data_IF_133720335285
#
_entry.id   IF_133720335285
#
_cell.length_a   1.000
_cell.length_b   1.000
_cell.length_c   1.000
_cell.angle_alpha   90.00
_cell.angle_beta   90.00
_cell.angle_gamma   90.00
#
_symmetry.space_group_name_H-M   'P 1'
#
loop_
_entity.id
_entity.type
_entity.pdbx_description
1 polymer ?
#
# COMPACT_ATOMS: atom_id res chain seq x y z
N UNK A 1 17.79 -52.42 24.56
CA UNK A 1 17.79 -51.37 25.01
C UNK A 1 16.53 -50.29 23.87
N UNK A 2 15.57 -50.82 22.96
CA UNK A 2 15.06 -49.96 21.88
C UNK A 2 13.28 -49.84 21.76
N UNK A 3 13.09 -50.53 22.87
CA UNK A 3 11.06 -50.58 23.25
C UNK A 3 10.96 -49.16 24.15
N UNK A 4 12.03 -48.67 25.08
CA UNK A 4 11.60 -47.58 25.87
C UNK A 4 11.58 -46.13 25.45
N UNK A 5 12.46 -46.15 24.20
CA UNK A 5 12.42 -44.50 23.59
C UNK A 5 11.17 -44.56 22.53
N UNK A 6 10.92 -45.50 21.93
CA UNK A 6 9.52 -45.48 20.99
C UNK A 6 8.48 -45.02 21.75
N UNK A 7 8.01 -45.14 23.32
CA UNK A 7 6.84 -45.03 24.06
C UNK A 7 7.36 -43.49 24.44
N UNK A 8 8.44 -43.18 24.87
CA UNK A 8 8.15 -41.34 25.58
C UNK A 8 8.03 -40.32 23.90
N UNK A 9 8.45 -40.66 23.14
CA UNK A 9 8.34 -40.40 21.44
C UNK A 9 6.83 -39.81 21.57
N UNK A 10 6.02 -41.52 21.02
CA UNK A 10 4.81 -41.29 20.90
C UNK A 10 3.75 -40.35 22.20
N UNK A 11 4.15 -40.49 23.44
CA UNK A 11 3.85 -39.68 24.46
C UNK A 11 3.93 -38.59 24.96
N UNK A 12 5.00 -38.18 24.07
CA UNK A 12 5.20 -36.29 23.97
C UNK A 12 4.39 -35.82 22.68
N UNK A 13 4.28 -36.71 21.53
CA UNK A 13 3.44 -36.22 20.48
C UNK A 13 2.12 -35.84 20.86
N UNK A 14 1.69 -36.82 21.55
CA UNK A 14 0.20 -37.04 22.33
C UNK A 14 -0.14 -36.15 23.07
N UNK A 15 0.74 -35.07 24.09
CA UNK A 15 0.67 -34.68 24.87
C UNK A 15 0.46 -33.24 24.21
N UNK A 16 1.40 -33.18 23.11
CA UNK A 16 1.68 -31.45 22.20
C UNK A 16 0.54 -31.28 21.61
N UNK A 17 -0.54 -32.44 20.50
CA UNK A 17 -1.14 -32.51 20.30
C UNK A 17 -2.72 -32.10 20.79
N UNK A 18 -3.00 -32.61 22.30
CA UNK A 18 -3.77 -32.15 23.02
C UNK A 18 -3.63 -30.96 23.52
N UNK A 19 -2.57 -30.48 23.86
CA UNK A 19 -2.54 -28.82 23.95
C UNK A 19 -2.72 -27.87 22.86
N UNK A 20 -2.44 -28.36 21.63
CA UNK A 20 -3.15 -27.53 20.87
C UNK A 20 -4.01 -27.40 20.32
N UNK A 21 -4.78 -28.68 20.55
CA UNK A 21 -6.22 -28.96 20.52
C UNK A 21 -7.12 -28.27 21.52
N UNK A 22 -6.04 -28.33 22.85
CA UNK A 22 -7.43 -27.50 24.07
C UNK A 22 -7.36 -26.09 24.09
N UNK A 23 -6.15 -25.54 23.71
CA UNK A 23 -5.56 -23.97 23.37
C UNK A 23 -6.52 -23.51 21.95
N UNK A 24 -7.20 -24.35 21.07
CA UNK A 24 -7.71 -24.19 19.68
C UNK A 24 -9.22 -23.87 20.39
N UNK A 25 -9.62 -24.54 21.26
CA UNK A 25 -11.17 -24.61 21.48
C UNK A 25 -11.26 -23.52 22.78
N UNK A 26 -10.39 -23.39 23.41
CA UNK A 26 -10.77 -21.40 24.75
C UNK A 26 -10.24 -20.76 23.81
N UNK A 27 -9.98 -20.65 22.79
CA UNK A 27 -9.45 -19.40 21.83
C UNK A 27 -11.07 -19.55 21.34
N UNK A 28 -11.88 -20.42 20.82
CA UNK A 28 -12.67 -20.27 19.97
C UNK A 28 -14.19 -19.67 21.17
N UNK A 29 -14.16 -20.53 21.88
CA UNK A 29 -15.24 -19.88 23.13
C UNK A 29 -15.04 -18.67 23.11
N UNK A 30 -13.76 -17.98 23.82
CA UNK A 30 -13.72 -16.91 24.17
C UNK A 30 -14.26 -15.93 22.97
N UNK A 31 -13.59 -16.06 21.63
CA UNK A 31 -13.96 -15.10 20.28
C UNK A 31 -15.91 -15.13 20.64
N UNK A 32 -16.05 -15.98 20.77
CA UNK A 32 -17.52 -16.29 20.28
C UNK A 32 -18.91 -15.57 21.33
N UNK A 33 -17.79 -15.75 22.83
CA UNK A 33 -18.24 -14.90 23.95
C UNK A 33 -18.48 -13.20 23.54
N UNK A 34 -16.93 -12.92 23.52
CA UNK A 34 -16.76 -11.74 22.18
C UNK A 34 -17.78 -10.66 21.90
N UNK A 35 -18.28 -11.95 20.83
CA UNK A 35 -18.81 -11.53 19.36
C UNK A 35 -20.51 -11.29 20.36
N UNK A 36 -20.81 -12.30 21.00
CA UNK A 36 -21.84 -12.54 21.53
C UNK A 36 -22.37 -11.28 22.64
N UNK A 37 -21.69 -10.70 23.80
CA UNK A 37 -21.48 -9.29 23.99
C UNK A 37 -21.58 -8.10 23.35
N UNK A 38 -21.05 -8.22 21.78
CA UNK A 38 -20.97 -7.18 21.21
C UNK A 38 -22.12 -7.29 20.40
N UNK A 39 -22.99 -8.32 19.92
CA UNK A 39 -24.36 -8.19 19.26
C UNK A 39 -25.41 -7.96 20.80
N UNK A 40 -25.19 -7.87 22.05
CA UNK A 40 -26.16 -7.67 23.08
C UNK A 40 -25.80 -6.29 23.11
N UNK A 41 -25.19 -5.54 23.00
CA UNK A 41 -24.71 -4.08 23.63
C UNK A 41 -25.11 -3.36 22.52
N UNK A 42 -25.02 -3.65 20.81
CA UNK A 42 -25.58 -3.03 19.65
C UNK A 42 -26.83 -3.36 19.58
N UNK A 43 -27.86 -4.37 19.92
CA UNK A 43 -28.98 -4.82 20.09
C UNK A 43 -29.66 -3.48 21.11
N UNK A 44 -29.13 -3.46 22.56
CA UNK A 44 -29.66 -2.47 23.39
C UNK A 44 -29.63 -0.88 23.09
N UNK A 45 -28.72 -1.05 22.36
CA UNK A 45 -28.78 0.32 21.70
C UNK A 45 -29.24 0.85 20.69
N UNK A 46 -30.07 -0.41 19.91
CA UNK A 46 -30.76 -0.10 18.63
C UNK A 46 -32.23 -0.10 19.16
N UNK A 47 -32.60 -0.36 20.21
CA UNK A 47 -34.02 -0.54 21.37
C UNK A 47 -33.97 1.01 21.43
N UNK A 48 -32.87 1.42 21.98
CA UNK A 48 -33.34 2.71 23.27
C UNK A 48 -33.05 4.22 22.30
N UNK A 49 -33.10 3.70 20.42
CA UNK A 49 -32.66 5.31 19.63
C UNK A 49 -34.29 5.83 19.66
N UNK A 50 -34.71 6.66 20.41
CA UNK A 50 -36.18 6.95 19.81
C UNK A 50 -35.56 7.81 18.70
N UNK A 51 -36.84 7.91 17.61
CA UNK A 51 -37.17 8.33 16.23
C UNK A 51 -36.68 9.61 16.60
N UNK A 52 -36.37 10.36 15.53
CA UNK A 52 -36.11 11.55 15.06
C UNK A 52 -37.01 12.51 15.02
N UNK A 53 -37.57 13.69 15.48
CA UNK A 53 -38.82 14.01 15.19
C UNK A 53 -38.59 15.02 14.27
N UNK A 54 -39.58 14.75 13.32
CA UNK A 54 -39.45 15.21 11.89
C UNK A 54 -39.82 16.88 11.78
N UNK A 55 -38.55 17.24 10.99
CA UNK A 55 -38.40 18.33 10.69
C UNK A 55 -39.28 19.55 10.04
N UNK A 56 -39.60 20.73 10.71
CA UNK A 56 -40.69 21.49 10.77
C UNK A 56 -40.23 22.17 9.49
N UNK A 57 -41.61 22.95 8.75
CA UNK A 57 -40.76 23.21 7.29
C UNK A 57 -40.49 24.66 7.20
N UNK A 58 -39.29 25.13 6.59
CA UNK A 58 -38.82 26.60 7.12
C UNK A 58 -39.49 27.18 5.83
N UNK A 59 -40.05 28.95 6.57
CA UNK A 59 -40.32 29.35 5.23
C UNK A 59 -40.15 29.89 4.30
N UNK A 60 -40.38 29.75 3.14
CA UNK A 60 -40.43 29.44 1.76
C UNK A 60 -39.76 31.33 1.31
N UNK A 61 -38.11 31.50 1.86
CA UNK A 61 -37.30 32.82 0.94
C UNK A 61 -37.66 32.82 -0.81
N UNK A 62 -37.83 34.24 -1.08
CA UNK A 62 -38.14 34.64 -2.36
C UNK A 62 -37.00 34.78 -3.08
N UNK A 63 -36.88 33.60 -3.92
CA UNK A 63 -35.66 33.67 -4.49
C UNK A 63 -35.45 34.47 -5.83
N UNK A 64 -34.81 35.42 -5.64
CA UNK A 64 -34.46 36.73 -6.91
C UNK A 64 -34.08 35.82 -8.16
N UNK A 65 -34.34 36.28 -9.02
CA UNK A 65 -33.30 35.48 -10.65
C UNK A 65 -32.87 36.22 -10.69
N UNK A 66 -31.87 35.71 -10.37
CA UNK A 66 -29.98 35.71 -11.24
C UNK A 66 -30.28 35.48 -12.77
N UNK A 67 -29.66 36.50 -13.32
CA UNK A 67 -29.28 36.48 -14.58
C UNK A 67 -28.80 35.32 -15.52
N UNK A 68 -29.08 34.09 -15.96
CA UNK A 68 -27.85 33.57 -16.52
C UNK A 68 -27.07 33.93 -17.69
N UNK A 69 -26.10 34.38 -17.72
CA UNK A 69 -25.18 34.47 -19.11
C UNK A 69 -25.09 33.28 -19.64
N UNK A 70 -25.43 33.18 -20.82
CA UNK A 70 -25.22 31.83 -21.22
C UNK A 70 -23.84 31.58 -22.17
N UNK A 71 -23.05 31.19 -20.74
CA UNK A 71 -22.09 30.47 -21.77
C UNK A 71 -22.59 29.05 -22.27
N UNK A 72 -21.74 28.90 -23.46
CA UNK A 72 -22.37 27.54 -24.68
C UNK A 72 -21.65 25.98 -24.38
N UNK A 73 -22.40 25.18 -23.96
CA UNK A 73 -22.16 24.13 -23.48
C UNK A 73 -20.43 23.77 -24.09
N UNK A 74 -19.61 23.37 -23.47
CA UNK A 74 -18.35 22.70 -23.84
C UNK A 74 -18.37 20.89 -24.25
N UNK A 75 -18.48 20.81 -25.04
CA UNK A 75 -18.72 19.46 -25.69
C UNK A 75 -17.68 18.92 -25.10
N UNK A 76 -18.00 17.69 -24.37
CA UNK A 76 -16.87 17.23 -23.89
C UNK A 76 -15.44 16.59 -25.28
N UNK A 77 -15.03 16.54 -25.43
CA UNK A 77 -14.19 16.05 -26.37
C UNK A 77 -13.90 15.29 -26.20
N UNK A 78 -14.28 13.99 -27.27
CA UNK A 78 -13.93 12.56 -27.10
C UNK A 78 -12.15 12.55 -26.26
N UNK A 79 -12.03 11.81 -25.66
CA UNK A 79 -10.84 11.26 -24.91
C UNK A 79 -9.54 10.79 -26.12
N UNK A 80 -8.72 11.56 -25.74
CA UNK A 80 -7.17 11.28 -27.12
C UNK A 80 -7.23 9.61 -26.99
N UNK A 81 -6.74 9.05 -28.25
CA UNK A 81 -6.99 7.72 -28.61
C UNK A 81 -5.82 6.87 -27.68
N UNK A 82 -5.84 5.96 -26.68
CA UNK A 82 -5.09 5.76 -25.86
C UNK A 82 -4.26 4.90 -26.39
N UNK A 83 -2.91 5.43 -27.17
CA UNK A 83 -1.45 4.75 -27.86
C UNK A 83 -1.50 2.91 -27.69
N UNK A 84 -1.80 2.23 -28.12
CA UNK A 84 -1.69 1.16 -27.72
C UNK A 84 0.38 1.15 -27.86
N UNK A 85 0.63 0.13 -27.00
CA UNK A 85 2.14 0.20 -26.58
C UNK A 85 2.81 -0.41 -28.40
N UNK A 86 3.92 0.35 -28.47
CA UNK A 86 4.43 0.29 -29.72
C UNK A 86 4.56 -1.45 -30.10
N UNK A 87 4.07 -2.35 -30.63
CA UNK A 87 4.29 -3.78 -30.98
C UNK A 87 5.88 -3.85 -31.51
N UNK A 88 6.75 -4.67 -30.85
CA UNK A 88 7.94 -4.81 -31.00
C UNK A 88 8.04 -6.28 -31.96
N UNK A 89 8.11 -5.79 -33.48
CA UNK A 89 7.67 -6.76 -34.06
C UNK A 89 6.38 -7.81 -33.90
N UNK A 90 5.20 -7.53 -33.33
CA UNK A 90 3.80 -8.31 -33.45
C UNK A 90 4.09 -9.35 -31.42
N UNK A 91 5.14 -8.95 -31.20
CA UNK A 91 5.31 -9.43 -30.02
C UNK A 91 4.73 -8.67 -29.03
N UNK A 92 4.33 -9.14 -27.74
CA UNK A 92 3.82 -8.27 -26.54
C UNK A 92 4.33 -8.40 -25.69
N UNK A 93 5.09 -7.65 -24.95
CA UNK A 93 6.18 -7.64 -24.11
C UNK A 93 5.88 -7.04 -22.09
N UNK A 94 5.96 -7.88 -21.37
CA UNK A 94 5.68 -7.27 -20.07
C UNK A 94 7.15 -7.36 -19.48
N UNK A 95 7.10 -7.04 -18.09
CA UNK A 95 8.30 -6.74 -17.23
C UNK A 95 7.83 -7.72 -16.07
N UNK A 96 8.88 -8.50 -15.52
CA UNK A 96 9.14 -9.79 -14.15
C UNK A 96 9.72 -8.90 -13.21
N UNK A 97 9.14 -8.87 -12.18
CA UNK A 97 10.04 -8.58 -11.00
C UNK A 97 10.90 -10.00 -10.83
N UNK A 98 12.23 -9.26 -10.82
CA UNK A 98 13.16 -10.38 -10.14
C UNK A 98 13.55 -10.37 -9.38
N UNK A 99 14.53 -9.26 -8.50
CA UNK A 99 14.48 -9.53 -7.07
C UNK A 99 14.58 -7.97 -6.76
N UNK A 100 14.62 -7.89 -5.54
CA UNK A 100 14.93 -6.78 -4.40
C UNK A 100 16.88 -6.79 -3.85
N UNK A 101 17.41 -5.35 -4.16
CA UNK A 101 18.48 -4.82 -3.64
C UNK A 101 18.80 -3.74 -3.05
N UNK A 102 18.18 -3.88 -1.42
CA UNK A 102 18.89 -3.30 -0.16
C UNK A 102 19.98 -2.31 -0.99
N UNK A 103 19.78 -1.09 -0.24
CA UNK A 103 21.08 0.08 -0.31
C UNK A 103 21.89 -0.70 0.83
N UNK A 104 23.06 0.24 0.43
CA UNK A 104 24.02 -0.21 1.66
C UNK A 104 23.59 0.68 2.73
N UNK A 105 22.59 1.98 2.70
CA UNK A 105 22.85 2.23 4.24
C UNK A 105 21.62 1.58 4.48
N UNK A 106 20.01 0.91 4.03
CA UNK A 106 19.47 0.25 3.98
C UNK A 106 20.57 -1.63 5.13
N UNK A 107 21.39 -1.41 4.60
CA UNK A 107 22.19 -2.62 4.71
C UNK A 107 22.99 -2.13 6.38
N UNK A 108 24.09 -1.32 6.53
CA UNK A 108 23.82 -0.82 7.04
C UNK A 108 23.12 -0.84 8.56
N UNK A 109 21.71 0.05 8.53
CA UNK A 109 20.69 0.17 9.28
C UNK A 109 20.38 -0.95 9.94
N UNK A 110 19.75 -2.03 9.04
CA UNK A 110 19.81 -3.52 9.84
C UNK A 110 20.52 -4.16 10.78
N UNK A 111 21.94 -3.62 10.70
CA UNK A 111 22.98 -3.79 11.67
C UNK A 111 22.56 -3.46 12.57
N UNK A 112 21.90 -2.14 13.20
CA UNK A 112 22.14 -1.20 14.23
C UNK A 112 20.31 -1.77 15.09
N UNK A 113 19.74 -2.44 14.17
CA UNK A 113 18.27 -2.12 14.64
C UNK A 113 18.18 -3.02 16.15
N UNK A 114 18.73 -4.06 16.43
CA UNK A 114 18.27 -4.37 17.41
C UNK A 114 18.68 -3.80 18.32
N UNK A 115 20.14 -3.21 18.65
CA UNK A 115 20.72 -2.14 19.38
C UNK A 115 19.68 -1.04 19.24
N UNK A 116 19.21 -0.76 18.54
CA UNK A 116 18.75 0.54 18.43
C UNK A 116 17.18 0.51 18.92
N UNK A 117 16.62 -0.76 18.61
CA UNK A 117 15.08 -0.97 19.54
C UNK A 117 14.72 -0.23 20.82
N UNK A 118 15.67 0.26 21.75
CA UNK A 118 15.12 1.00 22.93
C UNK A 118 15.85 2.74 22.65
N UNK A 119 17.06 3.06 21.98
CA UNK A 119 17.51 4.42 21.98
C UNK A 119 17.31 4.39 20.21
N UNK A 120 16.31 4.50 19.62
CA UNK A 120 16.33 4.88 18.24
C UNK A 120 16.62 6.20 18.00
N UNK A 121 15.86 6.88 18.22
CA UNK A 121 16.01 8.38 18.60
C UNK A 121 17.41 9.03 18.34
N UNK A 122 18.26 8.34 19.68
CA UNK A 122 19.42 8.19 19.68
C UNK A 122 20.26 8.41 18.35
N UNK A 123 20.26 7.06 18.06
CA UNK A 123 20.89 6.27 16.76
C UNK A 123 20.82 6.97 15.64
N UNK A 124 19.35 7.49 15.02
CA UNK A 124 18.83 8.31 13.76
C UNK A 124 19.44 9.64 14.01
N UNK A 125 20.08 10.23 15.78
CA UNK A 125 19.94 11.79 15.66
C UNK A 125 22.03 11.58 15.77
N UNK A 126 22.95 10.28 15.87
CA UNK A 126 23.72 10.17 15.42
C UNK A 126 24.16 10.55 13.95
N UNK A 127 25.46 11.38 14.07
CA UNK A 127 25.77 12.08 12.56
C UNK A 127 25.97 11.73 11.67
N UNK A 128 25.83 10.29 11.98
CA UNK A 128 26.02 9.86 10.18
C UNK A 128 24.94 9.58 9.82
N UNK A 129 23.82 8.73 10.55
CA UNK A 129 22.68 8.52 10.30
C UNK A 129 21.58 9.84 10.03
N UNK A 130 21.85 10.51 11.07
CA UNK A 130 21.00 12.21 10.62
C UNK A 130 21.32 12.65 9.07
N UNK A 131 22.79 13.12 8.95
CA UNK A 131 23.37 12.99 7.43
C UNK A 131 22.13 12.36 6.64
N UNK A 132 22.54 11.12 7.00
CA UNK A 132 22.16 10.14 5.53
C UNK A 132 19.97 10.63 5.45
N UNK A 133 19.86 10.43 6.98
CA UNK A 133 17.65 10.61 6.82
C UNK A 133 17.17 11.96 6.35
N UNK A 134 18.21 13.11 6.73
CA UNK A 134 18.14 14.18 5.84
C UNK A 134 18.20 14.37 4.49
N UNK A 135 19.38 13.45 3.77
CA UNK A 135 19.47 13.13 2.43
C UNK A 135 18.10 12.26 1.67
N UNK A 136 17.75 11.37 2.12
CA UNK A 136 16.90 10.37 2.12
C UNK A 136 15.69 11.24 1.99
N UNK A 137 14.95 11.80 2.68
CA UNK A 137 13.91 12.75 3.49
C UNK A 137 13.96 14.14 2.14
N UNK A 138 15.02 14.63 1.78
CA UNK A 138 15.15 15.89 1.28
C UNK A 138 14.53 15.25 -0.60
N UNK A 139 15.29 14.30 -0.50
CA UNK A 139 15.15 13.69 -1.80
C UNK A 139 13.90 12.68 -2.10
N UNK A 140 13.08 12.76 -1.65
CA UNK A 140 11.81 12.07 -1.45
C UNK A 140 10.51 12.98 -1.41
N UNK A 141 10.97 14.48 -0.70
CA UNK A 141 10.09 15.56 -0.60
C UNK A 141 9.97 15.85 -2.29
N UNK A 142 11.69 16.33 -2.66
CA UNK A 142 12.04 16.79 -4.17
C UNK A 142 11.35 16.10 -5.16
N UNK A 143 11.28 14.46 -4.77
CA UNK A 143 10.51 13.73 -6.12
C UNK A 143 8.87 13.89 -5.88
N UNK A 144 8.42 14.26 -4.56
CA UNK A 144 7.03 14.62 -4.54
C UNK A 144 6.84 15.92 -4.77
N UNK A 145 7.45 16.97 -4.78
CA UNK A 145 7.54 17.94 -5.13
C UNK A 145 7.51 18.54 -6.66
N UNK A 146 7.45 17.49 -7.13
CA UNK A 146 7.49 17.78 -8.78
C UNK A 146 6.37 18.33 -8.93
N UNK A 147 6.45 18.73 -10.39
CA UNK A 147 4.70 19.88 -11.21
C UNK A 147 3.77 18.77 -11.25
N UNK A 148 2.88 19.27 -10.54
CA UNK A 148 1.43 18.98 -10.20
C UNK A 148 0.65 18.84 -11.38
N UNK A 149 0.93 19.83 -12.34
CA UNK A 149 0.13 20.14 -13.26
C UNK A 149 0.50 18.63 -14.56
N UNK A 150 1.70 17.98 -14.01
CA UNK A 150 1.81 16.68 -14.98
C UNK A 150 0.94 15.54 -14.39
N UNK A 151 0.26 15.31 -15.88
CA UNK A 151 -0.29 14.00 -15.73
C UNK A 151 0.27 12.78 -16.17
N UNK A 152 0.54 11.92 -15.92
CA UNK A 152 0.73 10.43 -16.59
C UNK A 152 -0.04 10.38 -17.43
N UNK A 153 -0.03 10.46 -18.47
CA UNK A 153 -1.27 10.20 -19.58
C UNK A 153 -0.86 9.06 -20.53
N UNK A 154 0.53 9.13 -20.38
CA UNK A 154 1.08 7.71 -21.23
C UNK A 154 2.27 6.90 -20.10
N UNK A 155 2.57 5.57 -20.97
CA UNK A 155 3.43 4.84 -20.04
C UNK A 155 5.28 5.96 -20.50
N UNK A 156 6.28 5.80 -20.22
CA UNK A 156 7.02 5.93 -20.12
C UNK A 156 7.06 7.35 -20.90
N UNK A 157 6.23 8.70 -20.32
CA UNK A 157 6.17 10.03 -20.88
C UNK A 157 7.26 11.34 -20.76
N UNK A 158 8.20 10.55 -19.86
CA UNK A 158 9.11 11.43 -19.07
C UNK A 158 10.27 11.02 -19.95
N UNK A 159 11.38 12.12 -20.12
CA UNK A 159 12.42 12.20 -20.57
C UNK A 159 13.40 12.06 -19.88
N UNK A 160 14.42 10.77 -20.34
CA UNK A 160 15.61 10.36 -19.07
C UNK A 160 16.50 11.85 -19.13
N UNK A 161 17.01 11.74 -17.41
CA UNK A 161 18.01 12.57 -17.46
C UNK A 161 19.73 11.81 -16.98
N UNK A 162 20.39 12.56 -17.56
CA UNK A 162 21.87 12.08 -17.52
C UNK A 162 22.27 12.35 -15.79
N UNK A 163 21.46 12.95 -14.87
CA UNK A 163 22.38 13.60 -13.86
C UNK A 163 21.30 12.52 -12.76
N UNK A 164 22.26 11.79 -11.90
CA UNK A 164 21.48 11.08 -10.96
C UNK A 164 21.51 11.88 -9.07
N UNK A 165 20.56 12.37 -8.72
CA UNK A 165 21.34 12.95 -7.84
C UNK A 165 21.79 11.75 -6.24
N UNK A 166 23.03 12.02 -6.04
CA UNK A 166 23.75 11.58 -5.35
C UNK A 166 23.14 11.24 -3.98
N UNK A 167 21.78 11.41 -3.53
CA UNK A 167 21.20 10.65 -2.60
C UNK A 167 20.26 9.69 -3.27
N UNK A 168 20.13 9.01 -4.47
CA UNK A 168 19.71 7.94 -5.06
C UNK A 168 20.34 6.92 -4.67
N UNK A 169 21.59 7.23 -4.25
CA UNK A 169 22.83 5.89 -3.29
C UNK A 169 21.99 5.21 -1.97
N UNK A 170 21.26 5.85 -1.63
CA UNK A 170 20.65 5.59 -0.24
C UNK A 170 19.65 4.65 -0.33
N UNK A 171 19.01 4.91 -1.57
CA UNK A 171 17.93 4.08 -2.26
C UNK A 171 17.64 2.52 -2.62
N UNK A 172 16.53 1.65 -1.87
CA UNK A 172 16.59 0.49 -2.46
C UNK A 172 16.78 0.54 -4.21
N UNK A 173 16.40 -1.05 -4.36
CA UNK A 173 16.14 -1.02 -5.78
C UNK A 173 15.03 -2.15 -5.98
N UNK A 174 14.30 -1.99 -6.80
CA UNK A 174 13.35 -3.45 -7.07
C UNK A 174 13.87 -3.64 -8.59
N UNK A 175 14.34 -4.94 -9.10
CA UNK A 175 14.71 -5.23 -10.71
C UNK A 175 13.69 -5.88 -11.06
N UNK A 176 13.73 -5.62 -12.73
CA UNK A 176 12.69 -6.34 -13.22
C UNK A 176 13.35 -7.13 -14.86
N UNK A 177 12.78 -8.04 -15.59
CA UNK A 177 13.18 -8.07 -15.85
C UNK A 177 12.28 -8.60 -17.08
N UNK A 178 12.88 -8.33 -18.78
CA UNK A 178 11.81 -8.70 -20.04
C UNK A 178 11.29 -9.93 -20.10
N UNK A 179 10.08 -9.96 -20.34
CA UNK A 179 9.56 -11.32 -21.26
C UNK A 179 8.85 -10.97 -22.29
N UNK A 180 8.57 -11.61 -23.16
CA UNK A 180 7.71 -11.12 -24.09
C UNK A 180 7.14 -12.76 -24.52
N UNK A 181 5.47 -12.60 -24.65
CA UNK A 181 4.42 -13.29 -25.18
C UNK A 181 4.88 -13.88 -26.72
N UNK A 182 5.15 -15.35 -26.56
CA UNK A 182 5.17 -16.21 -27.83
C UNK A 182 3.83 -16.59 -28.34
N UNK A 183 3.25 -16.11 -29.28
CA UNK A 183 1.70 -16.59 -29.41
C UNK A 183 1.89 -18.52 -30.63
N UNK A 184 3.25 -18.78 -30.63
CA UNK A 184 3.35 -20.17 -31.17
C UNK A 184 3.40 -21.29 -30.27
N UNK A 185 3.99 -20.80 -28.97
CA UNK A 185 3.61 -21.49 -27.49
C UNK A 185 2.69 -21.16 -26.58
N UNK A 186 2.13 -19.86 -26.75
CA UNK A 186 1.38 -19.12 -25.97
C UNK A 186 1.65 -18.88 -24.96
N UNK A 187 3.14 -18.61 -24.27
CA UNK A 187 3.79 -18.18 -23.19
C UNK A 187 4.67 -17.23 -23.32
N UNK A 188 4.88 -16.61 -22.09
CA UNK A 188 5.67 -15.82 -22.15
C UNK A 188 7.31 -16.52 -22.09
N UNK A 189 7.96 -15.99 -22.68
CA UNK A 189 9.23 -16.15 -22.26
C UNK A 189 10.80 -15.26 -22.58
N UNK A 190 11.60 -15.31 -21.31
CA UNK A 190 12.53 -14.50 -21.59
C UNK A 190 12.84 -13.79 -22.89
N UNK A 191 13.29 -12.60 -22.47
CA UNK A 191 13.45 -11.05 -23.80
C UNK A 191 14.55 -10.51 -23.49
N UNK A 192 15.67 -9.88 -23.95
CA UNK A 192 15.96 -8.93 -23.46
C UNK A 192 16.03 -7.37 -22.92
N UNK A 193 16.45 -7.31 -21.34
CA UNK A 193 15.73 -5.96 -21.42
C UNK A 193 16.23 -6.19 -19.42
N UNK A 194 16.48 -5.11 -19.00
CA UNK A 194 16.48 -4.84 -17.74
C UNK A 194 15.93 -3.47 -17.24
N UNK A 195 14.68 -3.66 -15.72
CA UNK A 195 14.46 -2.52 -15.30
C UNK A 195 14.84 -2.53 -13.89
N UNK A 196 14.55 -1.02 -13.71
CA UNK A 196 15.14 -0.79 -12.54
C UNK A 196 14.54 0.39 -11.94
N UNK A 197 13.75 0.12 -10.66
CA UNK A 197 12.91 1.16 -9.83
C UNK A 197 13.40 1.44 -8.52
N UNK A 198 14.05 2.59 -8.29
CA UNK A 198 14.05 3.14 -6.60
C UNK A 198 13.09 2.64 -5.97
N UNK A 199 13.04 2.37 -4.80
CA UNK A 199 12.32 2.87 -3.48
C UNK A 199 13.18 3.03 -1.92
N UNK A 200 12.00 3.97 -1.23
CA UNK A 200 12.77 4.52 0.02
C UNK A 200 13.28 3.30 0.72
N UNK A 201 14.52 3.53 1.13
CA UNK A 201 15.23 2.29 1.89
C UNK A 201 14.08 1.45 3.38
N UNK A 202 14.71 0.63 3.95
CA UNK A 202 14.13 0.53 5.24
C UNK A 202 15.02 0.96 6.13
N UNK A 203 14.86 2.48 6.73
CA UNK A 203 15.84 2.83 7.82
C UNK A 203 15.24 3.68 8.96
N UNK A 204 16.01 4.43 10.02
CA UNK A 204 15.36 5.08 11.08
C UNK A 204 14.56 4.33 11.92
N UNK A 205 13.21 5.48 11.80
CA UNK A 205 11.86 5.24 12.48
C UNK A 205 11.28 4.07 11.27
N UNK A 206 9.69 3.00 11.52
CA UNK A 206 8.88 2.69 10.62
C UNK A 206 8.40 4.08 10.35
N UNK A 207 8.16 5.03 10.79
CA UNK A 207 7.74 6.36 10.83
C UNK A 207 8.75 7.67 10.16
N UNK A 208 8.23 8.82 10.20
CA UNK A 208 9.01 9.99 10.20
C UNK A 208 10.16 10.38 11.29
N UNK A 209 11.28 10.11 11.00
CA UNK A 209 12.46 10.69 11.57
C UNK A 209 12.36 11.87 12.48
N UNK A 210 11.53 12.48 11.62
CA UNK A 210 11.67 14.16 11.94
C UNK A 210 10.38 14.17 12.49
N UNK A 211 9.71 13.63 13.19
CA UNK A 211 8.82 13.41 14.17
C UNK A 211 8.98 13.87 15.90
N UNK A 212 7.79 14.49 16.03
CA UNK A 212 7.86 15.16 17.75
C UNK A 212 8.08 13.91 18.76
N UNK A 213 7.71 12.75 18.53
CA UNK A 213 8.27 11.65 19.68
C UNK A 213 9.93 11.82 19.99
N UNK A 214 10.16 12.14 19.13
CA UNK A 214 12.05 12.40 19.62
C UNK A 214 12.49 13.28 20.20
N UNK A 215 11.65 14.46 20.94
CA UNK A 215 11.90 15.69 21.64
C UNK A 215 13.03 15.96 21.29
N UNK A 216 14.38 16.11 22.22
CA UNK A 216 15.29 16.85 22.02
C UNK A 216 16.84 15.85 21.10
N UNK A 217 16.16 14.45 20.36
CA UNK A 217 17.00 13.96 19.46
C UNK A 217 16.55 13.95 18.18
N UNK A 218 15.16 14.99 18.43
CA UNK A 218 14.47 14.87 17.10
C UNK A 218 15.35 15.35 15.57
N UNK A 219 15.02 15.08 14.70
CA UNK A 219 16.17 15.43 13.34
C UNK A 219 15.44 16.66 13.02
N UNK A 220 16.68 18.13 12.70
CA UNK A 220 15.72 19.22 12.65
C UNK A 220 16.25 19.76 11.25
N UNK A 221 16.28 20.74 10.31
CA UNK A 221 16.48 21.28 9.57
C UNK A 221 16.07 21.16 8.00
N UNK A 222 15.23 19.82 8.28
CA UNK A 222 13.73 20.24 7.23
C UNK A 222 12.63 21.06 6.90
N UNK A 223 12.34 21.35 6.51
CA UNK A 223 10.90 22.47 6.55
C UNK A 223 9.97 21.43 5.56
N UNK A 224 9.35 20.16 6.81
CA UNK A 224 8.51 19.77 5.87
C UNK A 224 6.88 20.42 6.37
N UNK A 225 6.36 19.94 5.57
CA UNK A 225 4.56 20.54 5.76
C UNK A 225 4.23 19.96 7.15
N UNK A 226 4.90 18.67 7.92
CA UNK A 226 4.44 17.98 8.73
C UNK A 226 5.14 18.48 10.15
N UNK A 227 5.93 19.44 10.39
CA UNK A 227 6.51 19.85 11.78
C UNK A 227 5.63 19.67 13.26
N UNK A 228 4.03 19.51 12.59
CA UNK A 228 2.65 19.32 13.80
C UNK A 228 2.14 18.18 13.98
N UNK A 229 2.48 17.22 12.70
CA UNK A 229 1.73 16.18 12.29
C UNK A 229 2.57 14.63 12.89
N UNK A 230 2.16 14.10 13.85
CA UNK A 230 2.33 12.46 14.76
C UNK A 230 2.40 11.77 13.19
N UNK A 231 1.87 11.37 11.85
CA UNK A 231 1.40 10.41 11.12
C UNK A 231 2.10 10.62 9.53
N UNK A 232 3.03 11.52 9.71
CA UNK A 232 3.77 12.14 8.28
C UNK A 232 4.36 11.06 7.47
N UNK A 233 3.15 11.06 6.24
CA UNK A 233 3.29 10.25 5.69
C UNK A 233 4.53 10.56 3.98
N UNK A 234 4.96 11.59 4.67
CA UNK A 234 5.85 12.21 3.63
C UNK A 234 6.80 11.60 2.97
N UNK A 235 7.21 10.77 3.90
CA UNK A 235 8.44 9.99 3.68
C UNK A 235 8.40 8.37 2.94
N UNK A 236 6.74 8.09 2.13
CA UNK A 236 6.50 7.05 1.55
C UNK A 236 6.62 7.33 0.05
N UNK A 237 7.26 6.60 -0.68
CA UNK A 237 7.34 6.74 -2.73
C UNK A 237 6.80 6.23 -2.93
N UNK A 238 5.15 6.59 -3.55
CA UNK A 238 4.87 5.40 -4.02
C UNK A 238 5.43 5.51 -5.82
N UNK A 239 5.04 3.82 -6.97
CA UNK A 239 5.72 3.87 -7.99
C UNK A 239 5.78 4.91 -8.56
N UNK A 240 4.55 6.14 -8.49
CA UNK A 240 4.90 6.71 -10.14
C UNK A 240 5.52 7.94 -9.77
N UNK A 241 6.17 8.25 -8.33
CA UNK A 241 7.16 8.86 -7.76
C UNK A 241 8.74 8.72 -7.75
N UNK A 242 8.96 7.27 -7.89
CA UNK A 242 9.61 6.65 -7.74
C UNK A 242 10.83 6.92 -8.82
N UNK A 243 12.22 7.66 -8.87
CA UNK A 243 12.90 7.26 -10.08
C UNK A 243 12.98 6.03 -10.84
N UNK A 244 12.85 5.50 -12.00
CA UNK A 244 13.19 4.39 -12.58
C UNK A 244 14.13 4.53 -13.95
N UNK A 245 14.87 3.63 -13.88
CA UNK A 245 15.88 3.37 -15.51
C UNK A 245 15.33 1.62 -16.05
N UNK A 246 14.62 1.95 -18.05
CA UNK A 246 14.72 0.33 -18.15
C UNK A 246 15.74 0.73 -19.58
N UNK A 247 15.84 -0.78 -19.93
CA UNK A 247 16.29 -1.08 -21.47
C UNK A 247 16.05 -1.81 -21.98
N UNK A 248 15.91 -2.18 -23.15
CA UNK A 248 15.85 -3.35 -23.38
C UNK A 248 17.13 -4.28 -24.77
N UNK A 249 18.15 -3.49 -24.37
CA UNK A 249 19.11 -3.51 -24.96
C UNK A 249 19.90 -4.89 -24.01
N UNK A 250 20.69 -5.94 -24.70
CA UNK A 250 21.55 -6.96 -23.59
C UNK A 250 22.50 -6.39 -23.26
N UNK A 251 23.23 -5.15 -23.64
CA UNK A 251 24.91 -4.44 -22.69
C UNK A 251 23.76 -3.32 -21.89
N UNK A 252 22.55 -3.48 -21.69
CA UNK A 252 22.23 -2.37 -20.64
C UNK A 252 22.74 -2.70 -19.31
N UNK A 253 23.66 -1.66 -18.16
CA UNK A 253 23.63 -1.87 -17.04
C UNK A 253 23.11 -0.25 -16.89
N UNK A 254 22.16 -0.72 -15.38
CA UNK A 254 21.88 0.76 -14.36
C UNK A 254 23.00 1.15 -13.92
N UNK A 255 23.71 0.54 -13.57
CA UNK A 255 24.79 1.22 -12.69
C UNK A 255 26.03 2.14 -13.53
N UNK A 256 25.41 2.33 -15.20
CA UNK A 256 26.90 2.67 -16.00
C UNK A 256 26.35 4.26 -15.92
N UNK A 257 28.17 4.75 -16.04
CA UNK A 257 28.12 6.16 -15.86
C UNK A 257 27.20 6.84 -17.63
N UNK A 258 26.42 7.80 -16.95
CA UNK A 258 25.77 7.99 -18.25
C UNK A 258 23.74 7.05 -18.24
N UNK A 259 23.80 6.30 -17.16
CA UNK A 259 22.71 5.49 -17.45
C UNK A 259 21.79 6.98 -17.53
N UNK A 260 20.46 6.53 -18.46
CA UNK A 260 19.69 7.45 -18.49
C UNK A 260 18.27 7.28 -17.62
N UNK A 261 18.17 7.80 -16.26
CA UNK A 261 17.42 7.53 -15.63
C UNK A 261 15.80 9.02 -15.80
N UNK A 262 14.44 8.38 -15.53
CA UNK A 262 13.29 8.68 -15.10
C UNK A 262 12.89 9.77 -13.69
N UNK A 263 13.32 10.28 -13.84
CA UNK A 263 12.86 10.91 -12.31
C UNK A 263 11.32 10.57 -11.57
N UNK A 264 10.81 10.25 -12.53
CA UNK A 264 9.32 10.36 -12.30
C UNK A 264 8.60 9.67 -13.57
N UNK A 265 7.74 9.05 -13.34
CA UNK A 265 6.30 8.29 -14.53
C UNK A 265 5.68 7.19 -14.07
N UNK A 266 5.11 6.46 -14.85
CA UNK A 266 4.43 5.42 -14.92
C UNK A 266 5.23 4.62 -15.46
N UNK A 267 6.74 3.27 -15.16
CA UNK A 267 7.26 2.80 -15.47
C UNK A 267 6.50 1.72 -16.22
N UNK A 268 7.39 0.87 -17.38
CA UNK A 268 6.25 -0.03 -17.88
C UNK A 268 6.25 -1.49 -17.12
N UNK A 269 6.36 -1.56 -16.17
CA UNK A 269 6.23 -2.83 -15.07
C UNK A 269 4.98 -2.44 -14.22
N UNK A 270 4.47 -0.83 -14.56
CA UNK A 270 3.13 -0.36 -13.42
C UNK A 270 2.17 -1.41 -13.88
N UNK A 271 1.88 -1.75 -15.05
CA UNK A 271 0.66 -2.33 -15.57
C UNK A 271 0.61 -2.83 -16.91
N UNK A 272 0.31 -4.02 -16.82
CA UNK A 272 0.46 -4.80 -18.19
C UNK A 272 -0.23 -5.43 -19.00
N UNK A 273 -0.83 -5.30 -19.94
CA UNK A 273 -1.64 -5.78 -21.12
C UNK A 273 -1.75 -7.39 -20.81
N UNK A 274 -3.54 -7.81 -20.55
CA UNK A 274 -3.26 -9.41 -20.71
C UNK A 274 -3.53 -10.02 -21.56
N UNK A 275 -2.55 -11.11 -22.43
CA UNK A 275 -3.51 -11.65 -23.81
C UNK A 275 -4.67 -12.60 -22.89
N UNK A 276 -4.99 -12.22 -24.23
CA UNK A 276 -6.76 -13.38 -23.98
C UNK A 276 -6.99 -14.03 -25.24
N UNK A 277 -7.31 -15.34 -25.53
CA UNK A 277 -7.21 -15.68 -26.59
C UNK A 277 -8.85 -15.56 -26.84
N UNK A 278 -9.38 -14.94 -27.90
CA UNK A 278 -10.91 -14.84 -28.64
C UNK A 278 -10.91 -15.97 -29.76
N UNK A 279 -11.56 -16.69 -30.32
CA UNK A 279 -11.87 -17.28 -31.23
C UNK A 279 -11.86 -16.98 -32.49
N UNK A 280 -12.52 -15.39 -32.68
CA UNK A 280 -12.55 -15.22 -33.89
C UNK A 280 -11.57 -14.17 -34.14
N UNK A 281 -11.24 -13.32 -33.27
CA UNK A 281 -9.48 -12.71 -33.40
C UNK A 281 -8.43 -12.76 -33.21
N UNK A 282 -8.35 -14.25 -32.78
CA UNK A 282 -7.15 -14.25 -32.21
C UNK A 282 -6.61 -13.91 -30.77
N UNK A 283 -5.06 -13.37 -30.72
CA UNK A 283 -4.91 -13.25 -29.11
C UNK A 283 -5.72 -11.57 -28.85
N UNK A 284 -6.31 -11.16 -28.56
CA UNK A 284 -6.68 -9.55 -28.13
C UNK A 284 -5.89 -9.48 -26.84
N UNK A 285 -5.99 -8.27 -26.46
CA UNK A 285 -5.34 -7.17 -25.06
C UNK A 285 -6.05 -6.74 -24.46
N UNK A 286 -6.36 -7.05 -22.86
CA UNK A 286 -6.98 -6.19 -22.19
C UNK A 286 -6.14 -5.53 -21.07
N UNK A 287 -6.98 -4.23 -21.00
CA UNK A 287 -6.51 -3.14 -20.13
C UNK A 287 -6.81 -3.67 -19.20
N UNK A 288 -5.13 -3.48 -18.10
CA UNK A 288 -5.26 -3.09 -16.88
C UNK A 288 -5.79 -2.38 -16.04
N UNK A 289 -6.08 -2.86 -14.92
CA UNK A 289 -6.98 -2.11 -14.00
C UNK A 289 -5.98 -1.31 -12.83
N UNK A 290 -6.43 0.27 -12.28
CA UNK A 290 -5.87 0.26 -11.19
C UNK A 290 -6.46 0.51 -9.85
N UNK A 291 -6.61 -0.40 -9.29
CA UNK A 291 -7.22 -1.07 -8.11
C UNK A 291 -7.10 -0.74 -6.35
N UNK A 292 -7.48 -0.15 -5.92
CA UNK A 292 -7.31 0.11 -4.36
C UNK A 292 -8.27 -0.87 -3.36
N UNK A 293 -6.80 -1.07 -2.39
CA UNK A 293 -8.23 -2.02 -1.43
C UNK A 293 -7.61 -1.17 0.01
N UNK A 294 -8.13 -0.53 1.03
CA UNK A 294 -8.28 -0.18 2.27
C UNK A 294 -8.64 -0.71 3.42
N UNK A 295 -7.82 -1.37 4.05
CA UNK A 295 -8.59 -1.97 5.26
C UNK A 295 -8.39 -1.08 6.54
N UNK A 296 -9.62 -0.85 7.12
CA UNK A 296 -9.19 0.03 8.33
C UNK A 296 -9.02 1.16 7.68
N UNK A 297 -9.90 2.10 6.83
CA UNK A 297 -10.32 3.21 6.21
C UNK A 297 -10.89 4.29 6.46
N UNK A 298 -11.23 4.19 7.78
CA UNK A 298 -12.08 4.87 7.89
C UNK A 298 -12.84 6.06 7.26
N UNK A 299 -13.62 7.22 7.49
CA UNK A 299 -14.15 8.02 6.66
C UNK A 299 -13.20 8.31 5.69
N UNK A 300 -13.17 8.54 4.56
CA UNK A 300 -12.50 8.86 3.16
C UNK A 300 -11.29 10.24 3.28
N UNK A 301 -12.40 11.04 3.66
CA UNK A 301 -11.18 12.13 4.10
C UNK A 301 -11.22 12.54 5.80
N UNK A 302 -11.14 11.61 6.41
CA UNK A 302 -10.47 11.30 7.66
C UNK A 302 -12.20 11.88 8.48
N UNK A 303 -12.46 11.81 9.58
CA UNK A 303 -13.47 11.75 11.07
C UNK A 303 -13.32 13.70 11.65
N UNK A 304 -12.11 14.32 11.40
CA UNK A 304 -12.57 15.78 11.15
C UNK A 304 -12.70 16.46 9.89
N UNK A 305 -14.05 16.99 9.91
CA UNK A 305 -14.55 17.44 8.57
C UNK A 305 -13.32 19.60 9.02
N UNK A 306 -11.98 19.34 8.50
CA UNK A 306 -11.15 20.41 8.50
C UNK A 306 -12.20 21.80 8.12
N UNK A 307 -12.68 22.72 8.39
CA UNK A 307 -13.00 23.99 8.61
C UNK A 307 -12.37 24.51 6.75
N UNK A 308 -13.72 24.99 6.15
CA UNK A 308 -13.02 25.28 5.29
C UNK A 308 -12.97 24.55 3.76
N UNK A 309 -12.78 23.32 3.68
CA UNK A 309 -13.12 22.51 2.95
C UNK A 309 -11.61 22.16 2.33
N UNK A 310 -11.11 21.92 3.62
CA UNK A 310 -9.30 21.67 3.24
C UNK A 310 -9.25 20.34 3.38
N UNK A 311 -8.17 19.85 2.15
CA UNK A 311 -7.75 18.25 2.45
C UNK A 311 -7.23 17.51 3.55
N UNK A 312 -7.48 16.70 4.55
CA UNK A 312 -7.31 15.82 5.24
C UNK A 312 -6.26 15.28 4.50
N UNK A 313 -4.86 15.56 4.58
CA UNK A 313 -3.61 14.09 3.99
C UNK A 313 -3.48 13.24 5.01
N UNK A 314 -4.34 13.86 6.33
CA UNK A 314 -3.74 12.71 7.31
C UNK A 314 -5.04 10.95 6.78
N UNK A 315 -6.43 11.46 6.57
CA UNK A 315 -7.06 10.25 6.17
C UNK A 315 -6.42 9.81 4.80
N UNK A 316 -6.48 7.91 5.09
CA UNK A 316 -5.97 7.12 4.32
C UNK A 316 -6.49 7.42 2.56
N UNK A 317 -7.66 7.29 2.43
CA UNK A 317 -8.60 7.06 1.19
C UNK A 317 -8.03 8.52 0.46
N UNK A 318 -8.23 10.15 1.03
CA UNK A 318 -7.96 11.29 0.82
C UNK A 318 -6.27 11.38 -0.26
N UNK A 319 -5.73 10.40 0.79
CA UNK A 319 -3.88 10.48 0.73
C UNK A 319 -4.20 9.84 -0.25
N UNK A 320 -4.03 8.18 -0.51
CA UNK A 320 -4.10 7.53 -1.89
C UNK A 320 -5.16 8.28 -3.34
N UNK A 321 -5.90 8.63 -2.75
CA UNK A 321 -6.99 9.68 -3.92
C UNK A 321 -6.12 10.72 -4.76
N UNK A 322 -5.31 11.74 -4.00
CA UNK A 322 -4.58 12.77 -4.28
C UNK A 322 -3.24 12.36 -4.93
N UNK A 323 -2.56 10.99 -4.35
CA UNK A 323 -0.86 10.78 -4.68
C UNK A 323 -0.91 9.90 -6.08
N UNK A 324 -2.23 9.53 -6.18
CA UNK A 324 -2.28 8.48 -7.54
C UNK A 324 -2.79 9.11 -8.42
N UNK A 325 -3.87 9.44 -8.27
CA UNK A 325 -5.29 10.64 -9.27
C UNK A 325 -4.23 11.58 -9.57
N UNK A 326 -3.42 12.61 -8.79
CA UNK A 326 -2.70 13.98 -8.94
C UNK A 326 -1.73 13.63 -9.94
N UNK A 327 -1.38 12.36 -9.96
CA UNK A 327 -0.48 11.63 -11.64
C UNK A 327 -0.96 10.46 -13.02
N UNK A 328 -2.14 10.82 -12.41
CA UNK A 328 -2.77 10.27 -13.94
C UNK A 328 -3.19 9.01 -13.52
N UNK A 329 -2.64 8.32 -12.61
CA UNK A 329 -3.20 7.05 -12.33
C UNK A 329 -4.76 6.96 -11.08
N UNK A 330 -5.45 7.52 -12.29
CA UNK A 330 -7.09 6.70 -11.47
C UNK A 330 -7.20 5.71 -11.46
N UNK A 331 -8.14 5.35 -10.15
CA UNK A 331 -8.24 4.10 -9.41
C UNK A 331 -9.92 3.57 -10.56
N UNK A 332 -9.50 2.67 -11.09
CA UNK A 332 -10.91 1.81 -11.89
C UNK A 332 -11.54 1.28 -10.25
N UNK A 333 -11.20 1.10 -9.79
CA UNK A 333 -12.27 0.67 -8.28
C UNK A 333 -11.31 0.53 -7.39
N UNK A 334 -12.20 1.19 -6.06
CA UNK A 334 -12.04 1.82 -5.21
C UNK A 334 -12.53 0.67 -3.61
N UNK A 335 -11.97 0.31 -3.09
CA UNK A 335 -12.87 -0.66 -1.91
C UNK A 335 -12.15 -0.12 -0.60
N UNK A 336 -12.71 0.50 0.50
CA UNK A 336 -13.19 1.09 1.62
C UNK A 336 -13.73 -0.49 2.80
N UNK A 337 -12.89 -0.97 3.45
CA UNK A 337 -13.10 -1.52 4.58
C UNK A 337 -13.76 -1.01 5.74
N UNK A 338 -14.68 -1.21 6.97
CA UNK A 338 -14.26 -0.73 7.78
C UNK A 338 -15.14 -1.56 9.44
N UNK A 339 -13.81 -1.84 10.37
CA UNK A 339 -14.62 -2.78 11.28
C UNK A 339 -15.88 -2.11 12.38
N UNK A 340 -15.88 -0.77 12.08
CA UNK A 340 -16.92 0.06 12.78
C UNK A 340 -18.15 0.47 11.77
N UNK A 341 -19.20 0.49 12.03
CA UNK A 341 -20.28 0.49 10.88
C UNK A 341 -20.16 2.42 10.96
N UNK A 342 -19.96 2.85 9.73
CA UNK A 342 -19.52 3.87 9.14
C UNK A 342 -21.06 4.34 9.00
N UNK A 343 -21.28 5.84 8.79
CA UNK A 343 -22.63 6.38 8.37
C UNK A 343 -22.74 6.82 6.92
N UNK A 344 -23.33 6.05 6.69
CA UNK A 344 -23.42 6.05 4.72
C UNK A 344 -23.13 7.20 4.32
N UNK A 345 -24.28 8.13 4.78
CA UNK A 345 -24.78 8.92 3.95
C UNK A 345 -23.33 10.54 4.29
N UNK A 346 -22.79 10.04 5.63
CA UNK A 346 -21.55 10.91 5.66
C UNK A 346 -20.48 10.65 4.93
N UNK A 347 -20.08 8.89 4.66
CA UNK A 347 -19.16 8.31 3.83
C UNK A 347 -19.25 8.79 2.42
N UNK A 348 -20.21 8.46 1.52
CA UNK A 348 -20.36 9.11 0.46
C UNK A 348 -20.49 10.79 -0.13
N UNK A 349 -20.28 11.23 1.13
CA UNK A 349 -20.81 13.15 0.66
C UNK A 349 -18.97 13.26 1.00
N UNK A 350 -18.45 12.86 1.72
CA UNK A 350 -16.89 12.67 1.40
C UNK A 350 -15.88 12.22 0.04
N UNK A 351 -16.57 11.78 -0.99
CA UNK A 351 -16.20 10.72 -2.49
C UNK A 351 -15.92 11.99 -3.07
N UNK A 352 -15.19 12.00 -3.66
CA UNK A 352 -14.61 12.34 -4.90
C UNK A 352 -15.88 12.47 -6.15
N UNK A 353 -16.20 13.38 -7.46
CA UNK A 353 -17.23 12.52 -7.89
C UNK A 353 -17.08 11.82 -9.01
N UNK A 354 -15.18 11.36 -9.20
CA UNK A 354 -15.02 10.78 -10.68
C UNK A 354 -14.77 9.16 -9.69
N UNK A 355 -14.97 9.24 -8.68
CA UNK A 355 -15.08 7.98 -7.59
C UNK A 355 -16.20 7.28 -7.77
N UNK A 356 -17.36 8.16 -7.50
CA UNK A 356 -18.83 7.80 -7.46
C UNK A 356 -19.16 6.81 -8.60
N UNK A 357 -19.60 5.28 -7.62
CA UNK A 357 -20.16 4.26 -8.84
C UNK A 357 -18.81 3.53 -8.40
N UNK A 358 -17.45 3.78 -8.16
CA UNK A 358 -16.48 2.32 -8.27
C UNK A 358 -15.86 2.75 -6.99
N UNK A 359 -16.24 3.42 -5.82
CA UNK A 359 -16.00 3.72 -4.82
C UNK A 359 -16.88 2.59 -4.12
N UNK A 360 -16.33 1.56 -3.24
CA UNK A 360 -17.34 0.48 -2.42
C UNK A 360 -17.04 0.67 -1.21
N UNK A 361 -18.02 1.16 0.15
CA UNK A 361 -17.66 0.84 1.57
C UNK A 361 -18.62 -0.08 1.45
N UNK A 362 -17.06 -1.10 2.32
CA UNK A 362 -17.61 -2.45 2.94
C UNK A 362 -17.84 -2.21 4.56
N UNK A 363 -18.59 -1.91 5.45
CA UNK A 363 -18.71 -1.66 6.90
C UNK A 363 -19.10 -3.14 7.16
N UNK A 364 -18.03 -3.98 7.22
CA UNK A 364 -18.18 -5.15 7.59
C UNK A 364 -16.70 -5.97 7.67
N UNK A 365 -16.00 -6.01 8.98
CA UNK A 365 -14.73 -6.54 9.34
C UNK A 365 -14.40 -7.70 8.31
N UNK A 366 -13.17 -7.80 7.68
CA UNK A 366 -12.74 -9.23 6.84
C UNK A 366 -12.34 -10.04 7.95
N UNK A 367 -11.76 -11.05 7.43
CA UNK A 367 -11.33 -12.20 8.28
C UNK A 367 -10.55 -12.80 7.48
N UNK A 368 -9.78 -13.89 8.37
CA UNK A 368 -8.50 -14.65 7.65
C UNK A 368 -8.73 -16.14 7.84
N UNK A 369 -10.44 -16.61 7.90
CA UNK A 369 -10.80 -17.88 7.73
C UNK A 369 -10.93 -17.90 6.43
N UNK A 370 -10.51 -19.17 5.64
CA UNK A 370 -10.75 -19.55 4.00
C UNK A 370 -12.13 -20.15 3.79
N UNK A 371 -12.94 -20.85 5.09
CA UNK A 371 -14.28 -21.05 4.90
C UNK A 371 -14.95 -19.54 4.93
N UNK A 372 -14.69 -18.75 4.92
CA UNK A 372 -15.93 -17.56 5.36
C UNK A 372 -15.57 -16.58 3.80
N UNK A 373 -16.73 -16.10 3.54
CA UNK A 373 -16.82 -15.26 2.32
C UNK A 373 -16.05 -13.95 2.62
N UNK A 374 -16.14 -13.74 3.48
CA UNK A 374 -15.35 -12.29 4.17
C UNK A 374 -13.45 -12.34 4.42
N UNK A 375 -12.96 -13.96 4.20
CA UNK A 375 -12.05 -13.99 3.73
C UNK A 375 -10.80 -13.10 3.19
N UNK A 376 -9.92 -12.06 3.42
CA UNK A 376 -9.01 -10.74 2.95
C UNK A 376 -8.44 -11.40 1.24
N UNK A 377 -8.00 -12.50 1.75
CA UNK A 377 -7.10 -13.24 0.17
C UNK A 377 -7.62 -13.58 -0.76
N UNK A 378 -9.19 -14.50 -0.36
CA UNK A 378 -10.22 -14.84 -0.99
C UNK A 378 -10.30 -13.73 -1.92
N UNK A 379 -10.76 -12.40 -1.20
CA UNK A 379 -11.72 -11.74 -1.77
C UNK A 379 -10.51 -11.00 -3.06
N UNK A 380 -9.22 -10.38 -2.42
CA UNK A 380 -8.34 -10.01 -3.17
C UNK A 380 -8.24 -11.13 -4.23
N UNK A 381 -8.33 -12.25 -4.48
CA UNK A 381 -8.33 -13.35 -5.26
C UNK A 381 -9.41 -13.07 -6.21
N UNK A 382 -10.60 -12.19 -5.77
CA UNK A 382 -11.80 -12.51 -6.65
C UNK A 382 -11.95 -10.77 -7.47
N UNK A 383 -11.41 -10.02 -6.73
CA UNK A 383 -11.13 -8.67 -7.23
C UNK A 383 -9.98 -8.29 -7.92
N UNK A 384 -9.04 -8.62 -8.44
CA UNK A 384 -7.67 -8.62 -8.47
C UNK A 384 -6.94 -9.37 -9.68
N UNK A 385 -6.64 -9.48 -10.75
CA UNK A 385 -6.11 -9.94 -11.71
C UNK A 385 -4.71 -10.19 -11.73
N UNK A 386 -4.26 -11.19 -12.32
CA UNK A 386 -2.17 -10.90 -11.89
C UNK A 386 -1.92 -10.10 -13.01
N UNK A 387 -3.00 -8.89 -13.78
CA UNK A 387 -2.21 -7.84 -14.58
C UNK A 387 -2.66 -6.59 -13.86
N UNK A 388 -3.50 -6.53 -13.20
CA UNK A 388 -3.78 -5.26 -12.84
C UNK A 388 -3.15 -5.30 -11.70
N UNK A 389 -3.06 -3.38 -11.46
CA UNK A 389 -1.86 -2.29 -10.52
C UNK A 389 -2.82 -2.35 -9.47
N UNK A 390 -2.24 -3.15 -8.76
CA UNK A 390 -2.93 -2.96 -6.98
C UNK A 390 -2.00 -2.56 -5.65
N UNK A 391 -2.59 -1.83 -5.01
CA UNK A 391 -2.20 -0.97 -3.82
C UNK A 391 -3.51 -1.18 -2.92
N UNK A 392 -2.46 -2.23 -1.95
CA UNK A 392 -3.08 -2.44 -0.57
C UNK A 392 -2.87 -1.93 0.69
N UNK A 393 -3.65 -1.10 1.11
CA UNK A 393 -3.43 -0.95 3.01
C UNK A 393 -3.85 -1.17 3.41
N UNK A 394 -2.96 -1.87 4.83
CA UNK A 394 -3.17 -2.99 5.66
C UNK A 394 -3.29 -1.97 7.27
N UNK A 395 -4.25 -1.20 7.84
CA UNK A 395 -4.16 -0.75 9.16
C UNK A 395 -5.35 -0.49 9.53
N UNK A 396 -6.01 -1.86 10.32
CA UNK A 396 -7.20 -1.75 11.18
C UNK A 396 -7.24 -1.97 12.59
N UNK A 397 -6.23 -1.52 13.10
CA UNK A 397 -5.59 -1.29 14.63
C UNK A 397 -5.59 -2.85 15.37
N UNK A 398 -5.40 -3.82 14.64
CA UNK A 398 -6.03 -4.91 15.33
C UNK A 398 -4.99 -6.46 14.76
N UNK A 399 -3.96 -5.96 15.50
CA UNK A 399 -2.70 -7.33 14.75
C UNK A 399 -2.94 -8.63 14.82
N UNK A 400 -4.34 -9.02 15.57
CA UNK A 400 -4.71 -10.57 15.51
C UNK A 400 -5.00 -10.99 14.42
N UNK A 401 -5.35 -9.75 13.42
CA UNK A 401 -6.44 -9.96 12.49
C UNK A 401 -5.11 -9.92 11.18
N UNK A 402 -3.99 -8.79 11.25
CA UNK A 402 -3.08 -7.99 10.23
C UNK A 402 -1.88 -9.00 10.55
N UNK A 403 -1.39 -9.67 11.11
CA UNK A 403 -0.39 -10.12 11.08
C UNK A 403 -0.54 -11.85 10.60
N UNK A 404 -1.69 -12.63 11.00
CA UNK A 404 -2.08 -13.69 10.10
C UNK A 404 -2.29 -13.65 8.42
N UNK A 405 -2.50 -11.86 7.61
CA UNK A 405 -2.40 -11.82 6.64
C UNK A 405 -1.34 -11.88 5.92
N UNK A 406 -0.33 -11.17 6.98
CA UNK A 406 1.04 -10.49 6.30
C UNK A 406 1.83 -11.78 6.36
N UNK A 407 1.68 -12.52 7.31
CA UNK A 407 2.17 -14.36 7.68
C UNK A 407 1.13 -14.80 6.50
N UNK A 408 0.72 -15.09 6.05
CA UNK A 408 0.02 -15.56 4.49
C UNK A 408 0.73 -15.22 3.82
N UNK A 409 0.70 -13.61 3.06
CA UNK A 409 1.58 -13.65 2.23
C UNK A 409 3.07 -13.41 2.49
N UNK A 410 3.62 -13.67 3.16
CA UNK A 410 5.14 -14.38 3.35
C UNK A 410 5.25 -15.51 3.29
N UNK A 411 4.08 -16.61 3.44
CA UNK A 411 4.20 -18.35 3.12
C UNK A 411 3.61 -18.55 1.61
N UNK A 412 3.20 -17.97 0.94
CA UNK A 412 2.65 -18.08 -0.51
C UNK A 412 3.49 -17.88 -1.33
N UNK A 413 3.30 -18.31 -2.56
CA UNK A 413 4.70 -18.33 -3.70
C UNK A 413 4.30 -17.25 -5.13
N UNK A 414 4.29 -16.58 -5.18
CA UNK A 414 3.99 -15.40 -6.27
C UNK A 414 3.71 -16.09 -7.35
N UNK A 415 4.88 -16.82 -7.51
CA UNK A 415 5.05 -17.14 -9.16
C UNK A 415 4.19 -18.94 -9.71
N UNK A 416 3.55 -19.42 -8.12
CA UNK A 416 2.47 -20.08 -8.35
C UNK A 416 1.12 -19.28 -8.01
N UNK A 417 1.19 -18.18 -8.08
CA UNK A 417 -0.52 -17.55 -8.26
C UNK A 417 -1.03 -17.49 -6.83
N UNK A 418 0.41 -17.24 -6.12
CA UNK A 418 -0.32 -16.69 -4.58
C UNK A 418 -0.64 -15.46 -4.78
N UNK A 419 -0.94 -15.00 -3.67
CA UNK A 419 -1.72 -13.55 -3.48
C UNK A 419 -1.17 -12.22 -3.49
N UNK A 420 0.46 -12.82 -2.81
CA UNK A 420 1.51 -11.91 -2.79
C UNK A 420 2.10 -11.53 -4.07
N UNK A 421 1.76 -12.30 -5.19
CA UNK A 421 2.10 -11.94 -6.76
C UNK A 421 0.87 -11.19 -7.47
N UNK A 422 -0.22 -10.57 -6.75
CA UNK A 422 -1.20 -10.20 -7.22
C UNK A 422 -1.17 -8.92 -6.30
N UNK A 423 -0.19 -8.34 -5.73
CA UNK A 423 -0.09 -6.98 -5.15
C UNK A 423 1.46 -6.05 -5.57
N UNK A 424 0.85 -5.28 -6.06
CA UNK A 424 2.38 -4.16 -6.60
C UNK A 424 2.75 -2.99 -5.13
N UNK A 425 1.67 -2.37 -4.80
CA UNK A 425 2.29 -1.74 -3.44
C UNK A 425 1.66 -1.77 -2.64
N UNK A 426 2.03 -2.13 -0.90
CA UNK A 426 1.80 -2.37 0.09
C UNK A 426 1.79 -1.20 0.91
N UNK A 427 0.73 -0.67 2.03
CA UNK A 427 1.01 0.03 2.92
C UNK A 427 0.39 -0.78 4.17
N UNK A 428 1.38 -0.62 5.36
CA UNK A 428 1.37 -1.75 6.27
C UNK A 428 1.91 -0.87 7.46
N UNK A 429 1.29 -0.82 8.57
CA UNK A 429 1.10 -0.02 9.68
C UNK A 429 1.36 -1.62 10.76
N UNK A 430 2.53 -1.97 10.86
CA UNK A 430 3.41 -2.86 11.87
C UNK A 430 3.22 -2.47 13.04
N UNK A 431 2.53 -2.83 13.60
CA UNK A 431 1.93 -2.88 15.48
C UNK A 431 2.85 -3.41 16.16
N UNK A 432 4.32 -2.95 16.64
CA UNK A 432 5.46 -3.43 17.28
C UNK A 432 5.76 -2.99 18.42
N UNK A 433 6.47 -3.34 19.50
CA UNK A 433 7.01 -3.27 20.96
C UNK A 433 7.88 -2.36 20.30
N UNK A 434 8.07 -0.73 20.50
CA UNK A 434 8.52 -0.02 20.32
C UNK A 434 8.29 1.76 20.97
N UNK A 435 8.89 1.92 22.42
CA UNK A 435 8.61 2.42 23.15
C UNK A 435 7.98 3.84 22.77
N UNK A 436 8.92 4.68 21.63
CA UNK A 436 8.34 5.97 21.53
C UNK A 436 6.56 5.92 21.27
N UNK A 437 6.27 4.58 20.37
CA UNK A 437 4.81 4.21 19.75
C UNK A 437 3.51 3.56 20.68
N UNK A 438 4.30 3.15 21.85
CA UNK A 438 3.68 2.18 22.69
C UNK A 438 2.61 3.09 23.20
N UNK A 439 2.48 4.69 23.44
CA UNK A 439 0.94 4.90 23.43
C UNK A 439 0.13 4.84 22.54
N UNK A 440 0.45 5.65 21.78
CA UNK A 440 -0.13 5.66 20.66
C UNK A 440 -0.54 4.41 19.89
N UNK A 441 0.15 3.57 19.78
CA UNK A 441 -0.59 1.62 19.81
C UNK A 441 -1.36 1.14 20.41
N UNK A 442 -1.08 2.07 21.62
CA UNK A 442 -1.72 1.01 22.89
C UNK A 442 -3.20 0.81 22.79
N UNK A 443 -3.58 -0.53 22.02
CA UNK A 443 -4.67 -0.96 22.24
C UNK A 443 -4.90 -1.51 23.30
N UNK A 444 -6.29 -1.53 24.38
CA UNK A 444 -6.24 -2.08 25.46
C UNK A 444 -6.51 -3.22 25.87
N UNK A 445 -5.56 -3.67 26.21
CA UNK A 445 -5.65 -5.44 26.60
C UNK A 445 -4.48 -6.56 25.50
N UNK A 446 -4.45 -5.79 24.68
CA UNK A 446 -3.50 -6.24 23.51
C UNK A 446 -1.96 -6.17 23.91
N UNK A 447 -1.06 -6.88 23.85
CA UNK A 447 0.48 -6.57 24.14
C UNK A 447 0.69 -6.62 22.32
N UNK A 448 1.29 -5.40 22.45
CA UNK A 448 2.00 -5.50 20.72
C UNK A 448 3.38 -6.51 20.89
N UNK A 449 3.59 -7.21 19.64
CA UNK A 449 3.89 -8.46 19.85
C UNK A 449 5.48 -7.76 18.48
N UNK A 450 6.40 -8.64 18.45
CA UNK A 450 7.56 -8.31 17.78
C UNK A 450 8.51 -6.58 18.12
N UNK A 451 9.22 -6.54 17.73
CA UNK A 451 10.05 -5.45 17.70
C UNK A 451 10.04 -4.77 16.19
N UNK A 452 11.12 -3.95 16.87
CA UNK A 452 11.54 -2.59 14.91
C UNK A 452 12.12 -4.28 14.27
N UNK A 453 13.11 -4.61 14.71
CA UNK A 453 14.07 -5.89 14.20
C UNK A 453 12.85 -6.55 13.21
N UNK A 454 12.04 -7.33 13.94
CA UNK A 454 10.76 -8.22 13.38
C UNK A 454 10.16 -7.49 12.29
N UNK A 455 9.76 -6.01 12.26
CA UNK A 455 9.23 -5.29 11.36
C UNK A 455 10.30 -5.15 10.24
N UNK A 456 11.28 -4.67 10.57
CA UNK A 456 12.21 -4.64 9.01
C UNK A 456 12.44 -6.16 8.37
N UNK A 457 13.01 -6.92 9.12
CA UNK A 457 12.60 -8.17 8.40
C UNK A 457 11.25 -8.33 7.17
N UNK A 458 9.82 -8.60 7.85
CA UNK A 458 8.45 -8.35 7.27
C UNK A 458 8.80 -7.67 5.83
N UNK A 459 9.04 -6.48 6.34
CA UNK A 459 8.96 -5.28 5.42
C UNK A 459 10.03 -5.43 4.13
N UNK A 460 11.39 -6.13 4.56
CA UNK A 460 12.37 -6.45 3.66
C UNK A 460 11.92 -7.95 2.91
N UNK A 461 10.89 -8.95 3.36
CA UNK A 461 10.98 -9.90 3.11
C UNK A 461 9.70 -9.98 1.94
N UNK A 462 8.66 -9.08 2.36
CA UNK A 462 7.84 -8.47 1.55
C UNK A 462 8.15 -7.77 0.06
N UNK A 463 9.25 -7.04 0.32
CA UNK A 463 10.26 -6.56 -0.92
C UNK A 463 10.60 -8.00 -1.65
N UNK A 464 11.22 -8.64 -1.04
CA UNK A 464 11.73 -9.98 -2.03
C UNK A 464 10.95 -10.57 -2.39
N UNK A 465 9.52 -10.62 -2.42
CA UNK A 465 8.49 -11.02 -3.19
C UNK A 465 8.04 -10.29 -4.47
N UNK A 466 8.88 -9.34 -4.49
CA UNK A 466 7.80 -7.77 -5.74
C UNK A 466 7.02 -7.30 -4.93
N UNK A 467 6.45 -7.01 -3.50
CA UNK A 467 5.74 -6.24 -2.84
C UNK A 467 6.43 -5.26 -3.05
N UNK A 468 6.55 -3.60 -3.57
CA UNK A 468 6.69 -2.41 -2.99
C UNK A 468 6.18 -2.49 -1.37
N UNK A 469 6.36 -2.45 -0.47
CA UNK A 469 6.30 -2.73 0.77
C UNK A 469 6.55 -1.24 1.53
N UNK A 470 5.48 -0.34 2.10
CA UNK A 470 5.92 0.82 2.47
C UNK A 470 5.34 0.94 3.94
N UNK A 471 6.13 1.37 4.59
CA UNK A 471 5.43 1.54 6.26
C UNK A 471 4.20 2.63 6.76
N UNK A 472 3.20 2.29 7.38
CA UNK A 472 2.04 3.23 7.11
C UNK A 472 2.26 3.84 8.86
N UNK A 473 2.20 5.35 8.71
CA UNK A 473 2.34 5.79 9.69
C UNK A 473 0.82 6.73 10.30
#
# INVERSE_FOLDING_TARGET
>A
MSRRWMLLGVLSLVAIVTLITFRRNEFSDTFSDAVGELRSSLKEKAEGAKEPESPTPAPADRIVPVKAGVDDPISPGAPPPVQQPARDQGRFCKWHFSHYESSSHEIYWFSLVEEAQNHICQTVAEQRNALASKEIMRRIIELRSLDKSYKFLMYDSMLPTSDRDPADSYMSRMHYSRVCYDESIQDFVPATGVGVQLIEPLWGMLRDPFDIWCQGSRLVGLKTHSDISGQSKEHIMPQGYAPYYYSTSTDADPNAIGAKWRMQGIPPWHSTFAPEKHLELGTVYTKPRNIHLDLGSSYFAGWTKLAGGERNSAASGQWFYDHYHARGQKFDKFIAVEVEVLNDKIAYAQVPPDLVGIYQLINVGLTVNKSDALDTLDMIRRVVAPNDFFVFKLDIDAAPIEMPIIEALLADDPEAGGVSGLIDELMFEHHVDYAPMNHPWAVPGQKLNGTLASSYNVFRDLRRKGIRAHSWP
#
